data_IF_169801238114
#
_entry.id   IF_169801238114
#
_cell.length_a   1.000
_cell.length_b   1.000
_cell.length_c   1.000
_cell.angle_alpha   90.00
_cell.angle_beta   90.00
_cell.angle_gamma   90.00
#
_symmetry.space_group_name_H-M   'P 1'
#
loop_
_entity.id
_entity.type
_entity.pdbx_description
1 polymer ?
#
# COMPACT_ATOMS: atom_id res chain seq x y z
N UNK A 1 -13.31 13.26 -9.51
CA UNK A 1 -12.23 11.60 -10.49
C UNK A 1 -12.92 10.70 -9.21
N UNK A 2 -13.61 9.51 -9.95
CA UNK A 2 -13.74 8.76 -9.06
C UNK A 2 -12.71 7.69 -8.65
N UNK A 3 -12.53 6.98 -7.28
CA UNK A 3 -11.27 6.47 -6.73
C UNK A 3 -11.55 4.92 -7.19
N UNK A 4 -10.48 4.24 -7.90
CA UNK A 4 -10.23 3.50 -8.38
C UNK A 4 -9.70 2.25 -7.79
N UNK A 5 -10.24 0.92 -6.76
CA UNK A 5 -9.00 0.25 -5.84
C UNK A 5 -8.40 -0.34 -6.77
N UNK A 6 -6.95 -0.09 -7.36
CA UNK A 6 -5.97 -1.03 -8.62
C UNK A 6 -5.50 -1.68 -7.93
N UNK A 7 -5.44 -3.44 -7.89
CA UNK A 7 -4.49 -4.21 -7.29
C UNK A 7 -3.43 -4.45 -8.70
N UNK A 8 -2.11 -4.37 -8.31
CA UNK A 8 -1.17 -5.10 -8.71
C UNK A 8 -1.35 -6.17 -8.98
N UNK A 9 -0.74 -6.83 -10.28
CA UNK A 9 -0.41 -8.36 -10.52
C UNK A 9 0.81 -8.61 -10.84
N UNK A 10 1.35 -9.28 -10.28
CA UNK A 10 3.06 -9.66 -11.07
C UNK A 10 3.41 -10.95 -11.35
N UNK A 11 4.51 -11.29 -12.09
CA UNK A 11 4.68 -12.50 -12.59
C UNK A 11 5.09 -13.40 -11.37
N UNK A 12 5.71 -12.88 -10.32
CA UNK A 12 6.30 -13.53 -9.57
C UNK A 12 5.84 -14.00 -7.75
N UNK A 13 6.46 -15.14 -7.23
CA UNK A 13 5.18 -15.21 -5.77
C UNK A 13 4.13 -15.07 -5.96
N UNK A 14 3.31 -14.70 -4.96
CA UNK A 14 2.18 -14.41 -4.90
C UNK A 14 1.36 -12.72 -5.02
N UNK A 15 0.25 -12.53 -5.73
CA UNK A 15 -0.38 -10.77 -5.52
C UNK A 15 -1.85 -10.72 -4.99
N UNK A 16 -2.30 -11.96 -4.86
CA UNK A 16 -3.95 -12.18 -5.23
C UNK A 16 -3.95 -12.62 -3.18
N UNK A 17 -3.58 -12.25 -2.77
CA UNK A 17 -3.59 -11.72 -1.06
C UNK A 17 -4.80 -10.53 -0.44
N UNK A 18 -5.25 -10.41 0.65
CA UNK A 18 -6.20 -10.23 1.20
C UNK A 18 -7.30 -9.66 0.47
N UNK A 19 -8.13 -10.73 -0.13
CA UNK A 19 -9.22 -10.60 -0.88
C UNK A 19 -10.60 -9.64 -0.17
N UNK A 20 -10.54 -9.51 0.95
CA UNK A 20 -11.84 -8.51 1.19
C UNK A 20 -11.39 -7.11 1.86
N UNK A 21 -9.93 -7.23 2.12
CA UNK A 21 -9.52 -5.46 2.13
C UNK A 21 -10.04 -4.46 1.48
N UNK A 22 -10.02 -5.10 -0.10
CA UNK A 22 -10.51 -3.85 -0.96
C UNK A 22 -11.85 -3.00 -0.34
N UNK A 23 -12.49 -4.46 -0.40
CA UNK A 23 -14.01 -4.08 0.13
C UNK A 23 -14.08 -3.49 1.33
N UNK A 24 -13.22 -4.07 2.47
CA UNK A 24 -13.57 -2.94 3.69
C UNK A 24 -13.05 -1.99 3.84
N UNK A 25 -12.16 -1.21 3.20
CA UNK A 25 -11.51 -0.35 2.54
C UNK A 25 -12.13 0.66 1.91
N UNK A 26 -13.27 0.55 0.77
CA UNK A 26 -13.71 1.09 0.00
C UNK A 26 -14.96 1.32 1.13
N UNK A 27 -15.57 0.06 1.98
CA UNK A 27 -16.87 1.17 3.09
C UNK A 27 -16.34 2.07 3.56
N UNK A 28 -14.77 2.04 4.10
CA UNK A 28 -14.79 3.52 4.82
C UNK A 28 -14.24 4.54 4.54
N UNK A 29 -13.84 4.22 3.06
CA UNK A 29 -14.14 5.67 2.52
C UNK A 29 -15.07 6.65 1.69
N UNK A 30 -16.64 5.15 1.58
CA UNK A 30 -18.21 5.80 1.37
C UNK A 30 -18.37 6.43 3.26
N UNK A 31 -18.05 5.11 4.16
CA UNK A 31 -18.68 6.20 5.63
C UNK A 31 -17.63 7.72 6.04
N UNK A 32 -16.90 7.70 5.47
CA UNK A 32 -16.11 8.81 6.06
C UNK A 32 -15.66 10.20 4.85
N UNK A 33 -16.12 9.89 3.83
CA UNK A 33 -15.53 10.67 2.85
C UNK A 33 -16.78 11.07 1.74
N UNK A 34 -16.14 11.92 1.07
CA UNK A 34 -17.45 12.29 0.02
C UNK A 34 -16.69 12.07 -1.22
N UNK A 35 -15.59 11.33 -1.31
CA UNK A 35 -14.47 10.74 -2.26
C UNK A 35 -15.58 9.82 -3.55
N UNK A 36 -15.96 9.83 -4.75
CA UNK A 36 -16.86 9.15 -5.44
C UNK A 36 -15.48 7.46 -5.62
N UNK A 37 -16.41 6.04 -5.30
CA UNK A 37 -15.83 5.05 -5.18
C UNK A 37 -16.65 4.33 -6.30
N UNK A 38 -15.34 3.75 -7.12
CA UNK A 38 -15.70 2.21 -7.51
C UNK A 38 -15.60 1.28 -6.57
N UNK A 39 -16.89 0.68 -6.80
CA UNK A 39 -16.97 -0.70 -5.57
C UNK A 39 -16.62 -2.28 -6.50
N UNK A 40 -16.27 -1.97 -7.50
CA UNK A 40 -15.22 -3.31 -7.64
C UNK A 40 -14.15 -2.92 -8.24
N UNK A 41 -12.98 -3.96 -7.40
CA UNK A 41 -11.58 -3.95 -7.56
C UNK A 41 -11.22 -4.09 -9.35
N UNK A 42 -9.94 -3.28 -9.57
CA UNK A 42 -9.27 -3.04 -10.37
C UNK A 42 -7.94 -3.72 -10.72
N UNK A 43 -8.13 -4.82 -11.04
CA UNK A 43 -7.00 -5.54 -11.22
C UNK A 43 -5.79 -5.78 -12.24
N UNK A 44 -4.54 -4.86 -12.54
CA UNK A 44 -3.80 -5.08 -13.47
C UNK A 44 -2.79 -5.53 -13.58
N UNK A 45 -2.00 -6.11 -14.53
CA UNK A 45 -0.52 -6.15 -14.32
C UNK A 45 0.47 -5.08 -14.49
N UNK A 46 1.39 -5.29 -13.83
CA UNK A 46 2.42 -3.98 -13.71
C UNK A 46 2.86 -3.84 -15.00
N UNK A 47 2.92 -4.91 -15.89
CA UNK A 47 3.15 -4.50 -17.21
C UNK A 47 2.27 -4.10 -18.60
N UNK A 48 0.90 -3.93 -18.06
CA UNK A 48 -0.01 -3.49 -18.59
C UNK A 48 0.21 -1.85 -18.49
N UNK A 49 -0.16 -0.81 -19.37
CA UNK A 49 -0.04 0.48 -20.04
C UNK A 49 -1.42 1.02 -19.03
N UNK A 50 -2.26 0.63 -19.23
CA UNK A 50 -3.54 0.75 -18.35
C UNK A 50 -2.86 1.37 -16.94
N UNK A 51 -1.90 0.99 -16.30
CA UNK A 51 -1.41 1.22 -14.92
C UNK A 51 -0.92 2.43 -14.97
N UNK A 52 -0.93 3.15 -16.06
CA UNK A 52 -0.71 4.97 -16.04
C UNK A 52 -1.64 5.44 -16.08
N UNK A 53 -2.84 5.23 -15.90
CA UNK A 53 -4.14 5.92 -15.54
C UNK A 53 -4.51 5.49 -14.15
N UNK A 54 -4.13 4.56 -13.42
CA UNK A 54 -4.36 4.77 -12.42
C UNK A 54 -3.82 5.83 -11.64
N UNK A 55 -4.81 6.26 -10.23
CA UNK A 55 -4.20 7.08 -9.52
C UNK A 55 -3.76 6.87 -8.51
N UNK A 56 -3.99 5.73 -7.59
CA UNK A 56 -3.61 4.93 -6.86
C UNK A 56 -3.82 3.13 -7.41
N UNK A 57 -2.40 2.56 -6.42
CA UNK A 57 -2.30 0.90 -6.86
C UNK A 57 -1.60 0.43 -5.39
N UNK A 58 -1.91 -0.86 -5.13
CA UNK A 58 -2.13 -1.47 -4.26
C UNK A 58 -1.30 -2.96 -4.96
N UNK A 59 0.02 -3.06 -4.37
CA UNK A 59 1.06 -4.48 -4.02
C UNK A 59 1.16 -4.97 -2.96
N UNK A 60 0.76 -6.24 -3.10
CA UNK A 60 1.21 -6.98 -1.88
C UNK A 60 1.27 -8.28 -1.68
N UNK A 61 2.04 -9.08 -0.65
CA UNK A 61 2.34 -10.50 -1.17
C UNK A 61 3.10 -11.34 0.15
N UNK A 62 3.35 -12.38 -0.35
CA UNK A 62 4.54 -13.04 1.19
C UNK A 62 5.35 -13.72 0.83
N UNK A 63 5.54 -13.77 -1.00
CA UNK A 63 6.45 -14.27 -1.64
C UNK A 63 7.50 -13.32 -2.39
N UNK A 64 8.17 -13.57 -3.19
CA UNK A 64 9.87 -12.96 -4.21
C UNK A 64 8.53 -11.82 -4.81
N UNK A 65 9.02 -10.81 -5.04
CA UNK A 65 9.27 -9.58 -5.90
C UNK A 65 9.88 -9.38 -7.00
N UNK A 66 9.93 -9.73 -8.22
CA UNK A 66 10.27 -9.64 -9.25
C UNK A 66 9.68 -8.88 -10.61
N UNK A 67 10.69 -8.00 -10.89
CA UNK A 67 9.98 -7.07 -12.09
C UNK A 67 10.88 -7.51 -12.90
N UNK A 68 10.15 -7.18 -14.37
CA UNK A 68 11.12 -7.42 -15.64
C UNK A 68 11.08 -5.88 -16.33
N UNK A 69 11.83 -5.90 -17.35
CA UNK A 69 12.35 -4.52 -17.73
C UNK A 69 11.17 -3.87 -18.38
N UNK A 70 9.94 -4.66 -18.43
CA UNK A 70 8.81 -3.67 -18.73
C UNK A 70 8.00 -3.47 -17.87
N UNK A 71 7.70 -3.96 -16.70
CA UNK A 71 7.54 -3.62 -15.30
C UNK A 71 7.99 -2.82 -14.36
N UNK A 72 9.68 -2.17 -14.79
CA UNK A 72 10.17 -1.75 -14.28
C UNK A 72 9.63 -0.22 -14.79
N UNK A 73 10.44 -0.17 -16.20
CA UNK A 73 9.64 1.29 -17.04
C UNK A 73 8.67 1.77 -17.30
N UNK A 74 7.54 0.84 -16.56
CA UNK A 74 6.02 1.16 -16.47
C UNK A 74 6.01 1.90 -15.15
N UNK A 75 6.49 1.28 -13.73
CA UNK A 75 6.36 2.11 -12.88
C UNK A 75 7.27 3.12 -12.31
N UNK A 76 8.59 3.59 -13.33
CA UNK A 76 8.97 4.66 -13.39
C UNK A 76 8.36 5.37 -13.68
N UNK A 77 7.87 5.35 -15.26
CA UNK A 77 6.62 5.81 -15.48
C UNK A 77 5.58 6.71 -14.71
N UNK A 78 4.86 5.60 -13.92
CA UNK A 78 3.46 5.64 -13.27
C UNK A 78 3.93 6.62 -12.39
N UNK A 79 5.25 6.78 -11.23
CA UNK A 79 5.64 7.17 -10.35
C UNK A 79 6.27 9.15 -10.66
N UNK A 80 6.84 9.18 -11.47
CA UNK A 80 6.65 10.42 -12.30
C UNK A 80 6.02 10.83 -13.07
N UNK A 81 4.45 10.04 -13.71
CA UNK A 81 3.45 11.03 -13.52
C UNK A 81 2.91 10.97 -12.20
N UNK A 82 2.93 10.82 -11.02
CA UNK A 82 2.50 11.21 -9.96
C UNK A 82 1.19 10.02 -9.39
N UNK A 83 1.57 9.10 -10.22
CA UNK A 83 0.93 7.37 -9.66
C UNK A 83 1.35 7.34 -8.29
N UNK A 84 0.64 6.95 -7.76
CA UNK A 84 0.81 5.90 -5.91
C UNK A 84 0.71 4.87 -6.11
N UNK A 85 1.90 4.53 -5.18
CA UNK A 85 1.74 3.11 -5.26
C UNK A 85 1.74 2.79 -3.75
N UNK A 86 0.69 1.78 -3.15
CA UNK A 86 0.90 1.05 -1.55
C UNK A 86 1.36 -0.16 -2.18
N UNK A 87 2.58 -0.56 -1.30
CA UNK A 87 3.36 -1.73 -0.96
C UNK A 87 3.52 -2.41 -0.14
N UNK A 88 2.79 -3.41 0.55
CA UNK A 88 2.31 -4.01 1.55
C UNK A 88 2.72 -5.22 1.84
N UNK A 89 3.45 -5.62 3.06
CA UNK A 89 4.40 -6.91 2.77
C UNK A 89 3.59 -7.85 4.23
N UNK A 90 2.99 -8.68 3.59
CA UNK A 90 2.39 -9.39 4.24
C UNK A 90 2.58 -10.88 5.45
N UNK A 91 4.23 -10.62 5.49
CA UNK A 91 5.38 -11.23 5.89
C UNK A 91 5.48 -10.49 7.64
N UNK A 92 5.14 -9.23 7.36
CA UNK A 92 5.96 -8.11 8.69
C UNK A 92 7.20 -8.68 9.03
N UNK A 93 8.50 -8.82 7.78
CA UNK A 93 9.51 -9.78 8.09
C UNK A 93 10.13 -8.72 7.46
N UNK A 94 11.07 -8.13 8.12
CA UNK A 94 12.15 -7.06 7.36
C UNK A 94 13.35 -7.80 6.94
N UNK A 95 14.02 -9.08 7.17
CA UNK A 95 14.43 -10.01 6.31
C UNK A 95 13.76 -11.11 5.21
N UNK A 96 12.80 -10.86 5.21
CA UNK A 96 11.73 -11.80 4.58
C UNK A 96 11.83 -11.86 2.96
N UNK A 97 11.34 -12.93 2.89
CA UNK A 97 11.83 -12.80 1.06
C UNK A 97 11.05 -11.57 0.13
N UNK A 98 9.90 -11.13 0.60
CA UNK A 98 9.08 -10.17 -0.16
C UNK A 98 9.75 -8.31 -0.17
N UNK A 99 10.25 -8.40 1.26
CA UNK A 99 10.82 -7.49 2.11
C UNK A 99 11.93 -6.98 0.81
N UNK A 100 12.83 -7.92 1.29
CA UNK A 100 14.48 -8.34 0.31
C UNK A 100 13.96 -7.81 -0.90
N UNK A 101 13.14 -9.19 -1.34
CA UNK A 101 13.00 -8.80 -3.13
C UNK A 101 12.87 -7.16 -3.83
N UNK A 102 11.70 -6.84 -2.83
CA UNK A 102 10.78 -5.29 -3.18
C UNK A 102 11.75 -4.54 -3.30
N UNK A 103 12.37 -4.19 -2.01
CA UNK A 103 13.62 -3.20 -1.98
C UNK A 103 14.62 -3.21 -3.64
N UNK A 104 14.94 -4.64 -3.65
CA UNK A 104 16.27 -4.45 -4.51
C UNK A 104 15.16 -4.18 -5.69
N UNK A 105 13.82 -4.91 -5.87
CA UNK A 105 13.43 -3.93 -7.02
C UNK A 105 13.24 -2.32 -7.09
N UNK A 106 13.05 -2.11 -5.96
CA UNK A 106 12.82 -0.60 -5.93
C UNK A 106 14.50 0.74 -5.80
N UNK A 107 15.19 -0.30 -5.61
CA UNK A 107 16.89 0.16 -5.61
C UNK A 107 17.12 -0.05 -7.30
N UNK A 108 16.72 -0.59 -8.31
CA UNK A 108 17.03 -1.11 -9.08
C UNK A 108 16.20 0.16 -10.33
N UNK A 109 15.00 0.00 -9.73
CA UNK A 109 14.00 1.32 -10.30
C UNK A 109 14.46 2.98 -9.99
N UNK A 110 14.65 3.28 -9.39
CA UNK A 110 14.96 4.44 -7.88
C UNK A 110 16.34 4.96 -8.01
N UNK A 111 16.84 3.49 -7.81
CA UNK A 111 18.12 4.16 -7.27
C UNK A 111 18.41 3.69 -5.75
N UNK A 112 19.49 3.10 -5.15
CA UNK A 112 19.94 3.17 -3.60
C UNK A 112 19.76 4.25 -3.11
N UNK A 113 19.32 3.55 -1.74
CA UNK A 113 18.28 4.16 -0.91
C UNK A 113 17.63 4.99 -1.17
N UNK A 114 16.59 5.18 -2.39
CA UNK A 114 15.54 5.87 -2.98
C UNK A 114 14.14 5.76 -1.85
N UNK A 115 14.41 4.81 -1.55
CA UNK A 115 13.34 4.12 -0.31
C UNK A 115 13.93 4.21 1.21
N UNK A 116 12.98 5.40 1.64
CA UNK A 116 13.96 6.12 2.45
C UNK A 116 12.44 6.22 3.92
N UNK A 117 12.75 5.78 4.94
CA UNK A 117 11.90 6.31 6.41
C UNK A 117 11.43 7.68 6.28
N UNK A 118 9.86 7.91 6.35
CA UNK A 118 8.61 9.06 6.64
C UNK A 118 9.24 9.64 7.85
N UNK A 119 9.10 10.76 8.62
CA UNK A 119 8.63 11.32 9.77
C UNK A 119 7.40 10.97 10.20
N UNK A 120 7.22 10.86 11.49
CA UNK A 120 5.94 11.00 11.90
C UNK A 120 5.25 12.19 11.82
N UNK A 121 5.70 13.19 11.27
CA UNK A 121 4.82 14.72 11.14
C UNK A 121 4.87 14.93 10.10
N UNK A 122 4.90 13.67 8.91
CA UNK A 122 4.58 13.69 7.56
C UNK A 122 3.14 13.39 7.31
N UNK A 123 3.05 14.77 6.21
CA UNK A 123 1.38 14.87 6.14
C UNK A 123 0.64 13.63 6.03
N UNK A 124 0.92 12.53 5.69
CA UNK A 124 0.22 11.08 5.27
C UNK A 124 -0.41 10.75 6.73
N UNK A 125 0.27 11.26 7.60
CA UNK A 125 -0.31 10.76 8.95
C UNK A 125 -1.63 11.83 9.56
N UNK A 126 -2.03 13.12 8.91
CA UNK A 126 -2.82 13.64 9.39
C UNK A 126 -3.65 14.13 7.79
N UNK A 127 -3.36 13.37 7.24
CA UNK A 127 -4.55 13.37 5.57
C UNK A 127 -5.90 13.50 5.94
N UNK A 128 -6.43 13.06 6.62
CA UNK A 128 -7.86 12.72 7.02
C UNK A 128 -7.92 12.47 8.79
N UNK A 129 -7.93 11.45 9.03
CA UNK A 129 -7.72 11.27 10.67
C UNK A 129 -6.26 11.99 11.04
N UNK A 130 -6.00 11.86 12.65
CA UNK A 130 -4.90 12.19 12.92
C UNK A 130 -3.89 11.08 13.95
N UNK A 131 -2.70 10.72 13.23
CA UNK A 131 -2.10 9.51 13.79
C UNK A 131 -0.71 10.14 14.54
N UNK A 132 -0.02 9.84 15.26
CA UNK A 132 1.21 9.82 15.68
C UNK A 132 2.50 9.36 14.92
N UNK A 133 2.37 8.52 13.76
CA UNK A 133 3.06 7.87 12.87
C UNK A 133 2.47 6.77 12.40
N UNK A 134 2.59 5.77 11.84
CA UNK A 134 2.26 4.59 11.56
C UNK A 134 1.49 3.36 12.81
N UNK A 135 0.55 3.45 12.49
CA UNK A 135 -0.57 2.53 13.70
C UNK A 135 0.03 1.34 13.62
N UNK A 136 0.14 0.63 14.63
CA UNK A 136 0.35 -0.86 15.09
C UNK A 136 -0.93 -1.67 14.69
N UNK A 137 -0.37 -2.95 13.84
CA UNK A 137 -1.63 -4.28 13.57
C UNK A 137 -1.19 -4.72 14.31
N UNK A 138 -2.78 -5.80 15.02
CA UNK A 138 -2.76 -7.09 15.83
C UNK A 138 -1.61 -8.00 15.03
N UNK A 139 -1.26 -7.91 13.81
CA UNK A 139 -0.55 -8.81 13.04
C UNK A 139 1.15 -9.05 13.60
N UNK A 140 1.43 -7.77 13.18
CA UNK A 140 3.03 -7.52 13.54
C UNK A 140 2.79 -8.00 15.45
N UNK A 141 1.92 -7.84 16.09
CA UNK A 141 2.03 -8.42 17.24
C UNK A 141 1.78 -10.13 17.64
N UNK A 142 1.09 -10.88 16.60
CA UNK A 142 0.64 -12.18 16.84
C UNK A 142 0.95 -13.11 15.49
N UNK A 143 2.09 -12.58 14.67
CA UNK A 143 2.56 -13.68 13.62
C UNK A 143 3.60 -13.83 12.89
N UNK A 144 3.99 -14.49 11.45
CA UNK A 144 4.48 -14.91 11.14
C UNK A 144 6.37 -14.27 10.18
N UNK A 145 6.55 -13.28 11.32
CA UNK A 145 7.60 -12.18 11.28
C UNK A 145 9.19 -12.16 12.73
N UNK A 146 9.09 -10.96 12.48
CA UNK A 146 10.73 -11.19 13.39
C UNK A 146 10.19 -10.61 14.83
N UNK A 147 9.38 -10.98 15.19
CA UNK A 147 8.64 -10.45 16.45
C UNK A 147 9.12 -8.67 16.70
N UNK A 148 9.19 -7.99 15.87
CA UNK A 148 9.40 -6.54 16.22
C UNK A 148 8.50 -5.86 15.58
N UNK A 149 7.94 -4.79 16.70
CA UNK A 149 6.44 -3.34 16.63
C UNK A 149 8.21 -2.39 15.01
N UNK A 150 6.98 -2.48 14.13
CA UNK A 150 7.86 -1.99 13.23
C UNK A 150 7.36 -0.05 13.00
N UNK A 151 8.21 0.74 13.55
CA UNK A 151 7.41 2.12 14.05
C UNK A 151 7.36 2.74 12.94
N UNK A 152 7.98 2.69 11.75
CA UNK A 152 7.74 3.56 10.33
C UNK A 152 7.11 2.93 9.10
N UNK A 153 7.22 4.13 8.54
CA UNK A 153 6.88 3.58 6.63
C UNK A 153 8.05 3.84 5.97
N UNK A 154 8.27 3.45 4.54
CA UNK A 154 9.08 3.83 3.60
C UNK A 154 8.50 4.21 2.73
N UNK A 155 9.05 5.52 2.16
CA UNK A 155 8.35 6.20 0.63
C UNK A 155 9.69 6.33 -0.29
N UNK A 156 9.37 6.05 -1.31
CA UNK A 156 10.22 7.21 -2.68
C UNK A 156 9.53 7.90 -2.78
N UNK A 157 9.74 9.32 -2.78
CA UNK A 157 8.95 10.73 -3.01
C UNK A 157 9.52 11.28 -4.48
N UNK A 158 9.03 12.09 -5.38
CA UNK A 158 8.95 12.29 -6.27
C UNK A 158 8.27 13.75 -6.11
N UNK A 159 8.99 15.08 -6.64
CA UNK A 159 8.71 16.00 -6.74
C UNK A 159 7.95 16.77 -5.51
N UNK A 160 8.01 15.98 -4.19
CA UNK A 160 7.66 16.36 -2.82
C UNK A 160 6.40 15.41 -3.40
N UNK A 161 6.06 14.38 -3.49
CA UNK A 161 4.73 13.53 -3.47
C UNK A 161 5.59 12.07 -2.90
N UNK A 162 4.51 11.66 -2.42
CA UNK A 162 4.94 9.86 -2.23
C UNK A 162 4.51 8.89 -4.00
N UNK A 163 5.65 8.21 -4.16
CA UNK A 163 5.40 7.76 -5.54
C UNK A 163 5.17 6.71 -5.55
N UNK A 164 6.01 6.06 -3.96
CA UNK A 164 5.54 4.66 -3.45
C UNK A 164 5.71 4.69 -1.79
N UNK A 165 4.83 4.55 -1.27
CA UNK A 165 4.61 4.12 -0.08
C UNK A 165 4.81 2.33 0.50
N UNK A 166 5.74 2.07 1.54
CA UNK A 166 6.30 0.78 1.18
C UNK A 166 5.64 0.68 3.30
N UNK A 167 5.09 -0.42 3.32
CA UNK A 167 4.62 -0.74 5.09
C UNK A 167 4.95 -2.64 4.92
N UNK A 168 5.59 -2.67 6.39
CA UNK A 168 6.28 -3.96 6.87
C UNK A 168 4.99 -4.04 8.02
N UNK A 169 3.93 -3.23 7.57
CA UNK A 169 3.14 -3.58 8.91
C UNK A 169 1.98 -4.44 8.89
N UNK A 170 1.90 -5.27 7.75
CA UNK A 170 0.84 -6.07 7.63
C UNK A 170 -0.77 -5.34 7.34
N UNK A 171 -0.88 -4.04 6.94
CA UNK A 171 -1.92 -3.57 6.73
C UNK A 171 -3.11 -4.41 6.09
N UNK A 172 -2.64 -5.29 4.95
CA UNK A 172 -3.54 -6.08 4.43
C UNK A 172 -4.04 -7.00 4.60
N UNK A 173 -3.62 -7.79 5.82
CA UNK A 173 -3.68 -8.78 6.47
C UNK A 173 -5.36 -8.27 7.44
N UNK A 174 -4.37 -6.85 8.30
CA UNK A 174 -5.35 -6.55 9.77
C UNK A 174 -6.52 -6.27 9.09
N UNK A 175 -6.80 -5.60 8.08
CA UNK A 175 -7.78 -5.26 7.01
C UNK A 175 -8.53 -6.37 6.32
N UNK A 176 -8.39 -7.67 6.28
CA UNK A 176 -9.11 -8.39 5.29
C UNK A 176 -9.57 -9.70 6.68
N UNK A 177 -10.65 -8.49 6.57
CA UNK A 177 -11.80 -9.95 7.49
C UNK A 177 -13.39 -9.47 7.02
N UNK A 178 -14.20 -10.69 7.30
CA UNK A 178 -15.45 -10.24 7.07
C UNK A 178 -16.35 -9.00 7.26
N UNK A 179 -16.78 -8.36 6.29
CA UNK A 179 -17.22 -7.37 6.63
C UNK A 179 -18.02 -6.92 7.93
N UNK A 180 -18.76 -7.83 8.39
CA UNK A 180 -20.09 -7.98 9.40
C UNK A 180 -19.07 -8.44 10.98
N UNK A 181 -17.88 -8.12 10.90
CA UNK A 181 -17.25 -8.36 11.73
C UNK A 181 -16.69 -7.06 12.18
N UNK A 182 -16.91 -6.16 11.11
CA UNK A 182 -16.15 -4.46 11.88
C UNK A 182 -17.23 -3.85 12.18
N UNK A 183 -18.30 -4.24 12.51
CA UNK A 183 -19.52 -3.48 13.94
C UNK A 183 -19.11 -3.90 14.92
N UNK A 184 -18.00 -4.86 15.23
CA UNK A 184 -17.44 -5.24 16.74
C UNK A 184 -16.16 -4.47 16.82
N UNK A 185 -15.49 -3.50 15.95
CA UNK A 185 -13.90 -2.80 16.42
C UNK A 185 -14.54 -1.41 17.08
N UNK A 186 -13.72 -1.60 17.86
CA UNK A 186 -13.99 -0.16 18.83
C UNK A 186 -13.84 1.35 18.07
N UNK A 187 -12.90 0.65 17.37
CA UNK A 187 -12.43 2.02 16.59
C UNK A 187 -11.93 0.89 15.10
N UNK A 188 -12.85 1.81 14.07
CA UNK A 188 -12.64 1.16 12.53
C UNK A 188 -10.96 1.38 12.27
N UNK A 189 -10.45 0.12 12.50
CA UNK A 189 -8.63 -0.19 11.93
C UNK A 189 -8.28 0.52 10.26
N UNK A 190 -9.73 0.26 9.87
CA UNK A 190 -9.07 0.70 8.31
C UNK A 190 -9.16 2.38 7.52
N UNK A 191 -9.27 3.16 9.22
CA UNK A 191 -9.12 4.59 9.27
C UNK A 191 -7.72 5.33 8.93
N UNK A 192 -6.71 4.44 8.88
CA UNK A 192 -4.71 4.89 8.40
C UNK A 192 -5.33 4.21 6.61
N UNK A 193 -5.80 3.43 5.91
CA UNK A 193 -5.99 3.31 4.97
C UNK A 193 -6.99 4.50 4.13
N UNK A 194 -7.85 4.81 5.06
CA UNK A 194 -8.55 6.69 4.42
C UNK A 194 -7.24 7.59 4.28
N UNK A 195 -6.62 7.66 5.53
CA UNK A 195 -5.33 8.69 5.07
C UNK A 195 -4.45 8.49 4.04
N UNK A 196 -4.04 7.10 3.55
CA UNK A 196 -3.42 6.57 2.26
C UNK A 196 -4.17 6.93 1.01
N UNK A 197 -5.55 6.66 1.10
CA UNK A 197 -6.64 7.12 0.04
C UNK A 197 -6.20 9.13 0.03
N UNK A 198 -6.83 8.93 0.72
CA UNK A 198 -6.50 10.85 0.63
C UNK A 198 -5.21 11.18 0.35
N UNK A 199 -4.52 11.23 1.23
CA UNK A 199 -3.21 11.75 0.53
C UNK A 199 -2.76 10.84 -0.85
N UNK A 200 -2.73 9.95 -1.68
CA UNK A 200 -2.51 9.15 -2.55
C UNK A 200 -3.61 10.55 -3.73
N UNK A 201 -4.73 10.91 -3.27
CA UNK A 201 -5.85 11.96 -4.29
C UNK A 201 -5.69 13.23 -4.05
N UNK A 202 -5.29 13.73 -3.17
CA UNK A 202 -4.91 14.95 -2.84
C UNK A 202 -3.62 15.91 -3.21
N UNK A 203 -2.71 15.11 -2.89
CA UNK A 203 -1.06 15.41 -3.41
C UNK A 203 -0.52 15.67 -4.79
#
# INVERSE_FOLDING_TARGET
MKFVFTRLQYDSGDWDVDQRMPSNLLNSLVEYTTIPVETEERVLSVRDAALLEAPFTYLAGHKLVELDAQAKRNLERYVANGGFLFADDCNHDVDGLFARSFEREMADVFGPGALARIPNDHALYSSFFEFDGPPTTSFELNGWGDDLVHDYLRAIEVDGRIGVLYSNKDYGCEWDYDYRNKRWLARDNTRFGVNIVVHAMTA
#
